data_IF_659028735701
#
_entry.id   IF_659028735701
#
_cell.length_a   1.000
_cell.length_b   1.000
_cell.length_c   1.000
_cell.angle_alpha   90.00
_cell.angle_beta   90.00
_cell.angle_gamma   90.00
#
_symmetry.space_group_name_H-M   'P 1'
#
loop_
_entity.id
_entity.type
_entity.pdbx_description
1 polymer ?
#
# COMPACT_ATOMS: atom_id res chain seq x y z
N UNK A 1 14.02 26.20 2.59
CA UNK A 1 14.75 25.34 1.25
C UNK A 1 14.59 23.94 0.66
N UNK A 2 15.65 23.20 1.75
CA UNK A 2 15.94 21.76 1.98
C UNK A 2 14.52 21.08 2.10
N UNK A 3 13.69 21.56 2.82
CA UNK A 3 12.75 20.52 3.18
C UNK A 3 11.53 20.73 2.25
N UNK A 4 11.07 21.28 1.42
CA UNK A 4 10.06 21.93 0.50
C UNK A 4 10.90 21.25 -0.58
N UNK A 5 12.36 21.05 -0.85
CA UNK A 5 12.80 20.16 -2.02
C UNK A 5 12.48 18.44 -2.07
N UNK A 6 12.63 18.34 -0.42
CA UNK A 6 12.38 16.82 -0.21
C UNK A 6 11.25 16.57 -0.11
N UNK A 7 9.99 17.05 0.03
CA UNK A 7 8.35 17.32 0.03
C UNK A 7 8.19 16.83 -1.64
N UNK A 8 9.49 17.47 -1.82
CA UNK A 8 8.21 17.46 -3.77
C UNK A 8 9.36 15.99 -4.26
N UNK A 9 10.59 15.98 -3.41
CA UNK A 9 10.81 14.41 -3.86
C UNK A 9 10.21 13.14 -3.30
N UNK A 10 9.49 13.73 -2.35
CA UNK A 10 8.92 12.25 -1.67
C UNK A 10 7.41 12.11 -2.72
N UNK A 11 6.92 12.95 -3.02
CA UNK A 11 5.87 13.26 -4.07
C UNK A 11 6.52 12.21 -5.60
N UNK A 12 7.30 13.07 -5.90
CA UNK A 12 7.86 12.28 -7.32
C UNK A 12 8.74 10.48 -6.75
N UNK A 13 9.23 10.34 -6.13
CA UNK A 13 9.54 8.80 -5.47
C UNK A 13 8.21 8.16 -5.47
N UNK A 14 7.08 8.37 -5.09
CA UNK A 14 5.51 7.85 -4.95
C UNK A 14 5.10 7.80 -6.22
N UNK A 15 5.72 8.80 -7.27
CA UNK A 15 4.94 9.08 -8.38
C UNK A 15 5.06 7.65 -9.38
N UNK A 16 6.29 7.22 -8.84
CA UNK A 16 7.15 5.94 -9.97
C UNK A 16 6.16 5.13 -10.07
N UNK A 17 5.01 4.85 -11.00
CA UNK A 17 4.56 3.65 -11.39
C UNK A 17 5.04 2.11 -11.53
N UNK A 18 5.62 1.54 -10.80
CA UNK A 18 6.38 1.32 -10.66
C UNK A 18 5.85 -0.37 -12.21
N UNK A 19 4.71 -1.02 -11.60
CA UNK A 19 4.41 -1.65 -12.80
C UNK A 19 3.78 -1.64 -13.82
N UNK A 20 3.50 -0.26 -14.45
CA UNK A 20 3.16 0.43 -15.14
C UNK A 20 4.44 0.58 -16.09
N UNK A 21 5.65 0.56 -15.43
CA UNK A 21 6.56 0.83 -16.62
C UNK A 21 7.61 -0.26 -16.76
N UNK A 22 7.55 -1.55 -15.43
CA UNK A 22 7.63 -2.96 -15.55
C UNK A 22 7.23 -3.74 -16.75
N UNK A 23 5.60 -3.54 -16.80
CA UNK A 23 4.63 -4.38 -18.00
C UNK A 23 5.23 -3.56 -19.04
N UNK A 24 5.18 -2.44 -19.52
CA UNK A 24 5.78 -1.51 -20.54
C UNK A 24 7.26 -1.93 -21.50
N UNK A 25 8.32 -1.92 -20.46
CA UNK A 25 9.67 -1.66 -20.72
C UNK A 25 10.17 -3.25 -20.97
N UNK A 26 9.72 -4.53 -20.30
CA UNK A 26 10.16 -5.66 -20.27
C UNK A 26 9.04 -6.69 -21.02
N UNK A 27 8.00 -6.25 -20.79
CA UNK A 27 6.91 -7.22 -21.34
C UNK A 27 5.73 -6.41 -22.51
N UNK A 28 6.14 -5.36 -22.86
CA UNK A 28 5.23 -4.66 -23.96
C UNK A 28 4.06 -4.68 -23.46
N UNK A 29 3.63 -4.87 -22.32
CA UNK A 29 2.35 -4.73 -21.70
C UNK A 29 1.51 -3.27 -21.40
N UNK A 30 0.50 -2.70 -21.48
CA UNK A 30 -0.22 -1.91 -20.67
C UNK A 30 -1.18 -2.52 -19.80
N UNK A 31 -0.54 -2.38 -18.22
CA UNK A 31 -1.25 -3.54 -17.69
C UNK A 31 -2.71 -2.62 -17.46
N UNK A 32 -2.71 -1.63 -17.40
CA UNK A 32 -4.05 -0.65 -17.60
C UNK A 32 -5.44 -1.46 -18.50
N UNK A 33 -4.99 -2.02 -19.59
CA UNK A 33 -5.63 -2.82 -20.55
C UNK A 33 -5.73 -4.01 -20.45
N UNK A 34 -5.38 -4.79 -19.50
CA UNK A 34 -5.44 -6.19 -18.88
C UNK A 34 -5.42 -6.25 -17.04
N UNK A 35 -6.38 -7.40 -17.29
CA UNK A 35 -6.46 -8.12 -15.46
C UNK A 35 -7.81 -7.14 -14.85
N UNK A 36 -7.72 -6.28 -14.43
CA UNK A 36 -8.18 -5.65 -13.40
C UNK A 36 -8.04 -3.95 -13.82
N UNK A 37 -6.80 -3.80 -14.80
CA UNK A 37 -7.22 -2.65 -15.18
C UNK A 37 -5.65 -1.94 -14.12
N UNK A 38 -5.79 -2.31 -12.94
CA UNK A 38 -4.94 -1.48 -11.82
C UNK A 38 -3.36 -1.70 -12.43
N UNK A 39 -2.57 -0.93 -12.09
CA UNK A 39 -1.02 -0.55 -12.44
C UNK A 39 -0.11 -0.77 -10.82
N UNK A 40 -0.76 -1.39 -9.93
CA UNK A 40 -0.24 -2.33 -8.96
C UNK A 40 0.07 -3.49 -8.71
N UNK A 41 1.02 -3.95 -8.17
CA UNK A 41 1.39 -5.43 -7.67
C UNK A 41 0.62 -6.14 -7.68
N UNK A 42 -0.83 -6.50 -7.48
CA UNK A 42 -1.57 -7.34 -7.67
C UNK A 42 -1.87 -8.10 -9.08
N UNK A 43 -2.01 -6.99 -9.82
CA UNK A 43 -2.77 -6.97 -11.26
C UNK A 43 -1.39 -7.31 -11.87
N UNK A 44 -0.01 -6.72 -11.92
CA UNK A 44 1.31 -7.24 -12.08
C UNK A 44 1.46 -8.51 -12.07
N UNK A 45 1.52 -9.22 -10.43
CA UNK A 45 1.65 -10.86 -10.54
C UNK A 45 0.53 -11.50 -11.29
N UNK A 46 -0.66 -11.08 -11.60
CA UNK A 46 -1.24 -11.74 -12.33
C UNK A 46 -1.24 -11.76 -13.43
N UNK A 47 -0.82 -10.70 -14.34
CA UNK A 47 -0.59 -10.71 -15.74
C UNK A 47 0.80 -10.78 -16.53
N UNK A 48 1.38 -10.21 -15.75
CA UNK A 48 3.31 -10.41 -16.05
C UNK A 48 3.91 -11.69 -14.96
N UNK A 49 3.41 -12.12 -14.22
CA UNK A 49 3.90 -13.15 -13.15
C UNK A 49 4.37 -12.75 -11.82
N UNK A 50 5.09 -14.25 -11.51
CA UNK A 50 5.65 -13.92 -10.03
C UNK A 50 6.86 -12.68 -10.16
N UNK A 51 7.94 -12.95 -10.92
CA UNK A 51 9.35 -12.17 -10.67
C UNK A 51 8.92 -10.48 -10.95
N UNK A 52 7.68 -10.59 -11.74
CA UNK A 52 7.35 -8.85 -12.17
C UNK A 52 6.68 -8.35 -11.23
N UNK A 53 5.77 -9.32 -10.35
CA UNK A 53 5.01 -8.77 -9.43
C UNK A 53 5.87 -8.69 -7.98
N UNK A 54 6.66 -9.55 -7.87
CA UNK A 54 7.48 -9.18 -6.34
C UNK A 54 8.58 -8.10 -6.82
N UNK A 55 8.74 -7.67 -7.92
CA UNK A 55 9.66 -6.16 -8.48
C UNK A 55 9.05 -4.95 -7.90
N UNK A 56 8.04 -5.32 -8.85
CA UNK A 56 6.51 -4.39 -8.45
C UNK A 56 6.18 -3.95 -7.06
N UNK A 57 6.43 -5.28 -6.06
CA UNK A 57 6.08 -5.06 -4.64
C UNK A 57 7.49 -4.38 -3.76
N UNK A 58 8.10 -4.93 -4.55
CA UNK A 58 9.39 -4.53 -3.48
C UNK A 58 9.69 -2.69 -3.81
N UNK A 59 9.62 -2.52 -5.15
CA UNK A 59 9.56 -1.01 -5.71
C UNK A 59 8.77 -0.04 -4.89
N UNK A 60 7.52 -0.47 -4.97
CA UNK A 60 6.31 -0.26 -4.36
C UNK A 60 6.21 0.44 -3.00
N UNK A 61 6.47 -0.63 -2.12
CA UNK A 61 6.95 -0.60 -0.59
C UNK A 61 8.38 0.22 -0.17
N UNK A 62 9.67 -0.11 -0.83
CA UNK A 62 10.27 0.72 -0.35
C UNK A 62 10.87 1.97 -1.06
N UNK A 63 9.90 2.83 -2.12
CA UNK A 63 9.95 4.15 -2.22
C UNK A 63 8.88 5.06 -0.72
N UNK A 64 8.08 3.84 -0.24
CA UNK A 64 7.67 4.58 0.84
C UNK A 64 8.05 4.59 1.95
N UNK A 65 9.51 3.44 2.29
CA UNK A 65 9.44 3.51 3.14
C UNK A 65 10.97 4.35 2.93
N UNK A 66 11.81 4.73 1.34
CA UNK A 66 12.68 5.79 1.33
C UNK A 66 12.03 7.11 1.62
N UNK A 67 11.33 7.79 0.98
CA UNK A 67 10.48 8.89 0.68
C UNK A 67 10.17 9.49 2.43
N UNK A 68 9.78 8.36 3.45
CA UNK A 68 9.52 8.35 4.78
C UNK A 68 10.85 8.64 5.74
N UNK A 69 11.92 8.26 5.33
CA UNK A 69 13.14 7.80 5.78
C UNK A 69 13.94 9.52 4.95
N UNK A 70 13.35 10.26 4.27
CA UNK A 70 14.00 11.22 3.42
C UNK A 70 14.48 12.45 4.80
N UNK A 71 13.79 13.03 5.68
CA UNK A 71 14.14 13.81 6.39
C UNK A 71 15.34 13.44 7.38
N UNK A 72 15.37 11.90 7.67
CA UNK A 72 16.44 11.74 8.83
C UNK A 72 17.68 11.07 7.83
N UNK A 73 17.59 11.23 6.81
CA UNK A 73 18.74 10.64 6.01
C UNK A 73 19.60 11.98 5.52
N UNK A 74 18.90 13.49 5.20
CA UNK A 74 19.23 14.54 5.58
C UNK A 74 19.02 15.52 6.28
N UNK A 75 18.71 15.07 8.05
CA UNK A 75 18.79 15.83 8.53
C UNK A 75 18.52 16.91 8.83
N UNK A 76 16.84 17.08 8.58
CA UNK A 76 15.83 17.88 8.34
C UNK A 76 15.15 17.76 9.32
N UNK A 77 14.90 18.66 10.43
CA UNK A 77 14.13 19.22 11.33
C UNK A 77 13.08 19.85 11.27
N UNK A 78 12.16 20.05 12.11
CA UNK A 78 10.60 20.85 11.95
C UNK A 78 9.47 20.18 11.50
N UNK A 79 9.71 18.85 10.88
CA UNK A 79 8.56 18.37 10.15
C UNK A 79 9.23 16.46 9.90
N UNK A 80 7.68 16.14 10.96
CA UNK A 80 7.79 14.85 10.94
C UNK A 80 7.73 13.45 9.86
N UNK A 81 8.31 12.64 9.61
CA UNK A 81 8.83 12.23 8.48
C UNK A 81 7.63 11.52 8.19
N UNK A 82 6.34 10.94 8.95
CA UNK A 82 5.33 10.39 8.16
C UNK A 82 4.71 11.40 7.17
N UNK A 83 5.12 12.49 6.91
CA UNK A 83 3.98 13.67 6.19
C UNK A 83 5.31 13.51 4.98
N UNK A 84 6.67 13.08 4.94
CA UNK A 84 7.03 12.75 3.35
C UNK A 84 6.53 11.41 2.76
N UNK A 85 6.29 10.21 3.86
CA UNK A 85 5.40 8.99 3.64
C UNK A 85 4.12 9.13 3.09
N UNK A 86 3.13 10.55 3.40
CA UNK A 86 1.95 10.81 3.30
C UNK A 86 2.02 11.06 1.66
N UNK A 87 3.34 12.19 1.22
CA UNK A 87 3.47 12.73 -0.22
C UNK A 87 3.58 11.44 -1.11
N UNK A 88 4.26 10.54 -0.49
CA UNK A 88 4.47 9.65 -1.62
C UNK A 88 3.50 8.48 -1.89
N UNK A 89 2.26 8.46 -0.85
CA UNK A 89 0.80 7.66 -0.71
C UNK A 89 0.16 8.68 -2.11
N UNK A 90 -0.26 9.97 -1.81
CA UNK A 90 -0.44 10.63 -2.82
C UNK A 90 0.11 10.78 -4.24
N UNK A 91 1.41 10.73 -4.44
CA UNK A 91 2.37 10.31 -5.54
C UNK A 91 1.62 9.19 -6.10
N UNK A 92 2.00 7.55 -5.45
CA UNK A 92 1.44 6.56 -5.80
C UNK A 92 -0.11 6.64 -5.97
N UNK A 93 -0.78 7.14 -5.98
CA UNK A 93 -2.41 7.01 -5.91
C UNK A 93 -2.72 8.21 -7.75
N UNK A 94 -2.24 8.84 -7.14
CA UNK A 94 -2.10 10.58 -8.23
C UNK A 94 -0.50 10.46 -8.93
N UNK A 95 -0.10 10.01 -9.70
CA UNK A 95 1.17 9.79 -10.01
C UNK A 95 1.08 10.49 -11.22
N UNK A 96 2.10 11.53 -11.22
CA UNK A 96 2.44 12.71 -12.28
C UNK A 96 2.92 11.80 -13.91
N UNK A 97 3.53 10.89 -13.45
CA UNK A 97 4.21 10.32 -14.46
C UNK A 97 3.62 9.24 -15.18
N UNK A 98 1.87 9.22 -14.68
CA UNK A 98 1.37 8.27 -15.00
C UNK A 98 -0.40 8.50 -15.35
N UNK A 99 -0.39 10.04 -15.76
CA UNK A 99 -1.18 10.97 -16.18
C UNK A 99 -2.45 11.25 -14.66
N UNK A 100 -1.70 11.11 -13.68
CA UNK A 100 -2.84 11.23 -12.36
C UNK A 100 -3.66 10.17 -12.25
N UNK A 101 -3.55 8.60 -12.36
CA UNK A 101 -4.40 7.59 -12.59
C UNK A 101 -3.11 6.29 -12.12
N UNK A 102 -3.14 6.31 -10.53
CA UNK A 102 -2.59 5.52 -9.84
C UNK A 102 -2.68 4.03 -9.36
N UNK A 103 -2.50 3.43 -8.40
CA UNK A 103 -2.66 2.19 -7.66
C UNK A 103 -3.51 2.34 -6.35
N UNK A 104 -3.85 1.58 -5.99
CA UNK A 104 -4.20 1.46 -4.43
C UNK A 104 -3.61 1.50 -3.41
N UNK A 105 -2.07 1.93 -3.42
CA UNK A 105 -1.64 2.38 -2.51
C UNK A 105 -1.14 1.32 -1.08
N UNK A 106 -1.22 0.51 -1.35
CA UNK A 106 -1.78 -1.11 -0.10
C UNK A 106 0.10 -0.82 -0.17
N UNK A 107 0.81 -1.42 -0.71
CA UNK A 107 2.38 -1.89 -0.67
C UNK A 107 2.96 -0.15 -0.01
N UNK A 108 2.88 0.75 -1.01
CA UNK A 108 3.86 2.26 -0.74
C UNK A 108 2.85 2.42 0.83
N UNK A 109 2.21 2.38 1.23
CA UNK A 109 1.47 2.95 2.86
C UNK A 109 2.25 1.75 3.51
N UNK A 110 2.20 0.61 3.36
CA UNK A 110 3.09 -0.74 4.01
C UNK A 110 4.42 0.02 3.99
N UNK A 111 4.89 0.26 3.12
CA UNK A 111 6.09 1.20 2.99
C UNK A 111 6.82 2.21 4.28
N UNK A 112 5.39 3.11 4.02
CA UNK A 112 5.57 4.12 4.77
C UNK A 112 5.51 3.70 6.44
N UNK A 113 4.40 3.12 6.84
CA UNK A 113 4.52 2.51 8.23
C UNK A 113 5.73 1.68 8.88
N UNK A 114 6.34 1.06 7.90
CA UNK A 114 7.96 0.87 8.12
C UNK A 114 8.61 1.66 8.43
N UNK A 115 8.89 2.42 7.03
CA UNK A 115 9.58 3.41 7.91
C UNK A 115 9.34 4.57 8.72
N UNK A 116 8.65 4.56 9.36
CA UNK A 116 8.02 5.28 10.79
C UNK A 116 7.82 4.15 11.69
N UNK A 117 7.23 3.35 11.98
CA UNK A 117 7.02 2.55 12.47
C UNK A 117 7.08 1.09 12.33
N UNK A 118 7.91 0.25 12.41
CA UNK A 118 8.32 -1.08 12.21
C UNK A 118 7.58 -2.54 12.80
N UNK A 119 7.49 -2.18 13.80
CA UNK A 119 6.90 -2.76 14.94
C UNK A 119 5.13 -2.78 14.30
N UNK A 120 5.07 -1.86 14.19
CA UNK A 120 3.43 -1.62 13.50
C UNK A 120 3.17 -2.07 12.20
N UNK A 121 4.47 -1.91 11.28
CA UNK A 121 4.40 -2.81 10.45
C UNK A 121 4.12 -4.42 10.79
N UNK A 122 5.22 -4.57 11.36
CA UNK A 122 4.99 -6.10 11.15
C UNK A 122 3.49 -6.82 11.96
N UNK A 123 2.78 -6.12 13.32
CA UNK A 123 1.30 -6.09 13.26
C UNK A 123 0.34 -5.97 12.03
N UNK A 124 0.51 -5.14 11.55
CA UNK A 124 -0.26 -5.32 9.83
C UNK A 124 0.03 -6.66 9.17
N UNK A 125 1.31 -6.96 8.69
CA UNK A 125 1.11 -7.60 7.86
C UNK A 125 1.22 -9.35 8.65
N UNK A 126 0.99 -9.53 9.69
CA UNK A 126 0.58 -10.02 10.67
C UNK A 126 -0.99 -10.55 9.87
N UNK A 127 -1.55 -9.48 10.69
CA UNK A 127 -2.98 -9.76 10.16
C UNK A 127 -3.14 -10.00 8.45
N UNK A 128 -2.43 -9.03 7.70
CA UNK A 128 -2.72 -9.17 6.25
C UNK A 128 -2.31 -10.71 5.83
N UNK A 129 -1.55 -11.14 6.12
CA UNK A 129 -1.21 -12.88 6.11
C UNK A 129 -1.89 -13.72 6.47
N UNK A 130 -2.55 -13.37 7.72
CA UNK A 130 -2.98 -14.32 8.64
C UNK A 130 -4.52 -14.60 7.45
N UNK A 131 -5.17 -13.24 7.21
CA UNK A 131 -6.39 -13.12 6.46
C UNK A 131 -6.62 -13.40 5.43
N UNK A 132 -4.74 -12.99 4.47
CA UNK A 132 -4.90 -13.92 2.85
C UNK A 132 -5.00 -15.64 2.82
N UNK A 133 -3.90 -16.35 4.47
CA UNK A 133 -4.19 -17.63 4.26
C UNK A 133 -5.67 -17.95 4.71
N UNK A 134 -6.55 -17.54 5.11
CA UNK A 134 -7.99 -17.74 5.86
C UNK A 134 -8.64 -17.25 4.18
N UNK A 135 -8.68 -16.60 3.70
CA UNK A 135 -9.49 -15.76 3.22
C UNK A 135 -9.31 -16.00 1.54
N UNK A 136 -8.12 -16.26 1.26
CA UNK A 136 -7.59 -16.37 -0.31
C UNK A 136 -7.42 -15.48 -1.32
N UNK A 137 -7.75 -14.16 -0.68
CA UNK A 137 -7.88 -13.33 -1.39
C UNK A 137 -6.95 -11.65 -0.95
N UNK A 138 -6.15 -11.17 -1.77
CA UNK A 138 -5.13 -9.81 -1.55
C UNK A 138 -6.09 -8.63 -1.04
N UNK A 139 -7.21 -8.72 -1.60
CA UNK A 139 -8.24 -7.34 -1.40
C UNK A 139 -8.84 -7.58 0.26
N UNK A 140 -9.17 -9.14 0.18
CA UNK A 140 -10.05 -8.80 1.82
C UNK A 140 -8.80 -8.41 3.00
N UNK A 141 -7.51 -9.30 2.20
CA UNK A 141 -6.26 -8.61 3.82
C UNK A 141 -6.11 -7.36 3.47
N UNK A 142 -5.73 -6.70 2.40
CA UNK A 142 -5.49 -5.36 2.76
C UNK A 142 -6.88 -4.09 3.33
N UNK A 143 -8.11 -4.90 3.12
CA UNK A 143 -8.77 -3.98 3.69
C UNK A 143 -8.70 -4.27 5.39
N UNK A 144 -8.84 -5.40 5.57
CA UNK A 144 -8.43 -6.19 7.16
C UNK A 144 -7.24 -5.77 7.55
N UNK A 145 -6.36 -5.17 6.84
CA UNK A 145 -4.85 -4.50 7.67
C UNK A 145 -5.66 -3.27 7.71
N UNK A 146 -5.96 -2.51 6.79
CA UNK A 146 -6.54 -1.40 6.95
C UNK A 146 -7.41 -0.88 7.77
N UNK A 147 -8.14 -1.71 8.33
CA UNK A 147 -9.04 -1.76 9.76
C UNK A 147 -8.27 -1.60 10.91
N UNK A 148 -7.26 -2.58 10.66
CA UNK A 148 -6.33 -2.99 12.17
C UNK A 148 -5.38 -1.73 12.17
N UNK A 149 -4.88 -1.06 11.36
CA UNK A 149 -4.37 -0.45 11.37
C UNK A 149 -5.46 1.09 12.08
N UNK A 150 -6.26 1.48 11.87
CA UNK A 150 -7.13 2.02 12.48
C UNK A 150 -7.15 1.86 14.06
N UNK A 151 -7.73 0.66 13.87
CA UNK A 151 -7.62 0.10 15.31
C UNK A 151 -6.48 0.13 15.98
N UNK A 152 -5.39 -0.16 15.77
CA UNK A 152 -3.98 -0.42 16.53
C UNK A 152 -3.73 1.02 16.75
N UNK A 153 -3.57 2.67 16.01
CA UNK A 153 -3.21 3.67 16.20
C UNK A 153 -3.98 4.29 17.30
N UNK A 154 -5.48 4.01 17.02
CA UNK A 154 -6.22 4.24 18.68
C UNK A 154 -6.23 3.81 19.59
N UNK A 155 -5.91 1.88 19.78
CA UNK A 155 -5.84 1.57 21.03
C UNK A 155 -4.63 1.21 21.77
N UNK A 156 -3.79 1.19 20.51
CA UNK A 156 -2.41 0.66 21.53
C UNK A 156 -1.76 1.40 22.36
N UNK A 157 -1.44 3.08 21.78
CA UNK A 157 -0.75 3.99 22.30
C UNK A 157 -1.58 4.01 23.84
N UNK A 158 -3.17 3.43 24.13
CA UNK A 158 -3.69 3.56 25.69
C UNK A 158 -2.97 2.18 26.95
N UNK A 159 -2.60 1.39 26.06
CA UNK A 159 -1.67 -0.36 26.65
C UNK A 159 -0.41 0.28 26.34
N UNK A 160 0.22 0.95 26.31
CA UNK A 160 1.69 1.41 25.75
C UNK A 160 2.45 0.13 24.71
N UNK A 161 1.02 -0.52 23.76
CA UNK A 161 1.68 -2.12 23.34
C UNK A 161 2.11 -1.59 21.56
N UNK A 162 3.37 -1.85 21.65
CA UNK A 162 4.00 -1.72 20.23
C UNK A 162 3.92 -0.13 19.46
N UNK A 163 2.92 0.76 20.28
CA UNK A 163 3.00 2.37 19.86
C UNK A 163 2.97 2.51 21.57
N UNK A 164 4.13 3.33 21.74
CA UNK A 164 4.38 3.84 23.12
C UNK A 164 3.54 4.93 23.99
N UNK A 165 2.98 5.75 22.55
CA UNK A 165 2.11 6.84 23.05
C UNK A 165 1.73 7.51 22.15
N UNK A 166 0.89 8.68 22.18
CA UNK A 166 -0.31 8.98 21.05
C UNK A 166 0.94 9.94 20.22
N UNK A 167 1.03 9.55 19.26
CA UNK A 167 1.22 10.46 18.06
C UNK A 167 0.11 10.85 17.08
N UNK A 168 -0.08 12.27 17.25
CA UNK A 168 -1.74 12.58 16.89
C UNK A 168 -1.24 12.80 15.03
N UNK A 169 -0.27 13.12 14.83
CA UNK A 169 -0.07 13.29 13.30
C UNK A 169 0.11 12.15 12.78
N UNK A 170 0.83 10.84 12.96
CA UNK A 170 0.63 9.63 12.70
C UNK A 170 -0.82 8.71 12.77
N UNK A 171 -1.18 9.19 13.96
CA UNK A 171 -2.53 8.78 13.99
C UNK A 171 -3.69 8.92 12.91
N UNK A 172 -3.78 10.31 13.09
CA UNK A 172 -4.71 10.89 11.50
C UNK A 172 -3.64 10.63 10.06
N UNK A 173 -3.00 10.74 9.93
CA UNK A 173 -2.77 10.05 8.76
C UNK A 173 -2.29 8.57 8.39
N UNK A 174 -2.60 7.92 9.54
CA UNK A 174 -2.72 6.52 9.04
C UNK A 174 -3.86 6.34 8.95
N UNK A 175 -4.62 6.93 9.78
CA UNK A 175 -6.22 6.75 9.80
C UNK A 175 -6.96 7.22 8.06
N UNK A 176 -6.08 8.40 7.60
CA UNK A 176 -6.01 8.63 6.26
C UNK A 176 -5.75 7.58 5.63
N UNK A 177 -4.53 7.53 5.19
CA UNK A 177 -4.00 6.14 4.61
C UNK A 177 -4.67 4.28 4.31
N UNK A 178 -5.29 4.42 5.71
CA UNK A 178 -6.56 2.99 5.56
C UNK A 178 -7.58 3.67 5.08
N UNK A 179 -8.25 4.92 5.34
CA UNK A 179 -9.49 5.16 4.74
C UNK A 179 -9.15 5.50 2.95
N UNK A 180 -8.26 5.90 2.26
CA UNK A 180 -8.06 5.94 1.19
C UNK A 180 -7.60 4.31 0.68
N UNK A 181 -7.06 3.61 0.93
CA UNK A 181 -6.82 2.28 1.07
C UNK A 181 -8.35 1.66 0.86
N UNK A 182 -9.29 1.52 1.93
CA UNK A 182 -10.94 0.85 1.82
C UNK A 182 -11.39 1.81 0.61
N UNK A 183 -11.80 2.86 0.80
CA UNK A 183 -12.30 3.58 -0.55
C UNK A 183 -11.79 3.19 -2.00
N UNK A 184 -10.20 2.95 -2.04
CA UNK A 184 -9.84 2.06 -3.23
C UNK A 184 -10.12 0.64 -3.65
N UNK A 185 -10.40 0.27 -2.35
CA UNK A 185 -11.09 -1.20 -2.77
C UNK A 185 -12.61 -1.93 -3.10
N UNK A 186 -13.03 -0.31 -3.60
CA UNK A 186 -14.35 -0.59 -3.70
C UNK A 186 -15.27 -1.03 -4.59
N UNK A 187 -14.80 -1.63 -5.84
CA UNK A 187 -15.15 -2.35 -6.75
C UNK A 187 -14.31 -4.18 -6.61
N UNK A 188 -13.74 -4.23 -5.39
CA UNK A 188 -12.84 -4.80 -4.92
C UNK A 188 -14.47 -6.05 -3.52
N UNK A 189 -15.18 -4.40 -2.98
CA UNK A 189 -15.75 -5.14 -1.90
C UNK A 189 -17.05 -5.28 -2.43
N UNK A 190 -17.44 -5.31 -3.83
CA UNK A 190 -18.56 -5.66 -4.04
C UNK A 190 -18.23 -6.98 -5.03
N UNK A 191 -17.06 -7.31 -5.65
CA UNK A 191 -16.63 -8.59 -5.94
C UNK A 191 -16.68 -9.97 -4.67
N UNK A 192 -16.21 -9.47 -3.75
CA UNK A 192 -16.31 -9.89 -2.39
C UNK A 192 -17.83 -10.38 -2.23
N UNK A 193 -18.64 -9.33 -1.89
CA UNK A 193 -19.92 -9.68 -1.51
C UNK A 193 -20.68 -10.14 -2.47
N UNK A 194 -20.40 -10.37 -3.74
CA UNK A 194 -21.41 -11.23 -4.99
C UNK A 194 -20.44 -12.66 -5.24
N UNK A 195 -19.54 -12.75 -4.10
CA UNK A 195 -18.79 -14.38 -4.31
C UNK A 195 -18.16 -14.16 -5.64
N UNK A 196 -17.51 -13.05 -6.38
CA UNK A 196 -16.69 -13.03 -7.50
C UNK A 196 -15.31 -12.60 -7.20
N UNK A 197 -15.04 -12.59 -6.21
CA UNK A 197 -13.45 -11.84 -5.91
C UNK A 197 -12.49 -12.97 -6.33
N UNK A 198 -11.34 -12.20 -7.42
CA UNK A 198 -10.20 -12.90 -7.03
C UNK A 198 -9.18 -13.71 -6.18
N UNK A 199 -8.89 -15.07 -6.40
CA UNK A 199 -8.16 -15.60 -5.58
C UNK A 199 -6.67 -15.91 -5.82
N UNK A 200 -6.22 -16.11 -4.53
CA UNK A 200 -4.52 -16.58 -5.13
C UNK A 200 -4.83 -18.23 -5.25
N UNK A 201 -3.90 -19.03 -5.68
CA UNK A 201 -4.05 -19.69 -5.88
C UNK A 201 -3.42 -20.90 -5.17
N UNK A 202 -3.75 -20.51 -3.20
CA UNK A 202 -3.18 -21.02 -2.17
C UNK A 202 -4.14 -20.44 -0.94
N UNK A 203 -4.35 -20.79 0.27
CA UNK A 203 -5.04 -20.33 1.51
C UNK A 203 -6.51 -21.20 1.53
N UNK A 204 -7.41 -20.94 2.61
CA UNK A 204 -8.46 -21.74 2.67
C UNK A 204 -9.38 -21.65 2.07
N UNK A 205 -10.08 -20.30 1.32
CA UNK A 205 -11.07 -19.47 0.98
C UNK A 205 -12.42 -20.21 2.01
N UNK A 206 -11.98 -19.78 3.04
CA UNK A 206 -13.59 -19.85 3.97
C UNK A 206 -14.58 -18.95 3.58
N UNK A 207 -14.15 -17.69 2.94
CA UNK A 207 -15.43 -17.00 1.94
C UNK A 207 -16.47 -17.90 1.10
N UNK A 208 -16.05 -18.85 0.74
CA UNK A 208 -16.47 -19.76 -0.48
C UNK A 208 -16.62 -18.72 -1.80
N UNK A 209 -15.65 -17.95 -2.14
CA UNK A 209 -15.57 -17.24 -3.30
C UNK A 209 -15.16 -18.15 -4.68
N UNK A 210 -16.01 -17.87 -5.42
CA UNK A 210 -16.01 -18.89 -6.96
C UNK A 210 -15.98 -17.63 -8.00
N UNK A 211 -14.72 -17.49 -8.31
CA UNK A 211 -14.51 -16.74 -9.11
C UNK A 211 -14.75 -16.75 -10.62
N UNK A 212 -15.30 -15.96 -11.21
CA UNK A 212 -15.26 -16.27 -12.97
C UNK A 212 -14.10 -16.97 -13.52
N UNK A 213 -14.28 -17.53 -14.07
CA UNK A 213 -13.41 -18.46 -14.78
C UNK A 213 -12.73 -17.63 -16.26
#
# INVERSE_FOLDING_TARGET
>A
MMTIVLLILAYLLGSIPSGLWIGQIFFNINLREHGSGNTGTTNTFRILGKKAGMATFVIDFFKGTLATLLPLIFHVQGVSPIVFGLLAVIGHTFPIFAKFKGGKAVATSAGVIFGFAPLFCLYLAVIFFGILYLGSMISLSSISAAIAAIIGVLLFPLFGFILSSYDLLFTVITIGLASLVIVRHKDNIKRIQNKTENLIPWGLNLTHQEPKK
#
